data_IF_063481802566
#
_entry.id   IF_063481802566
#
_cell.length_a   1.000
_cell.length_b   1.000
_cell.length_c   1.000
_cell.angle_alpha   90.00
_cell.angle_beta   90.00
_cell.angle_gamma   90.00
#
_symmetry.space_group_name_H-M   'P 1'
#
loop_
_entity.id
_entity.type
_entity.pdbx_description
1 polymer ?
#
# COMPACT_ATOMS: atom_id res chain seq x y z
N UNK A 1 -19.13 33.88 48.72
CA UNK A 1 -19.92 32.82 48.33
C UNK A 1 -20.39 33.21 46.71
N UNK A 2 -20.64 34.23 46.31
CA UNK A 2 -21.13 34.24 44.87
C UNK A 2 -19.79 34.09 43.85
N UNK A 3 -18.46 34.77 43.95
CA UNK A 3 -17.61 34.42 43.24
C UNK A 3 -17.28 32.94 43.58
N UNK A 4 -17.18 31.77 44.02
CA UNK A 4 -16.92 30.55 44.00
C UNK A 4 -17.98 29.53 43.17
N UNK A 5 -19.51 29.90 43.57
CA UNK A 5 -20.51 29.82 42.77
C UNK A 5 -19.95 30.18 41.39
N UNK A 6 -19.84 31.42 40.99
CA UNK A 6 -19.02 31.87 39.31
C UNK A 6 -18.16 31.17 39.03
N UNK A 7 -17.24 30.44 39.98
CA UNK A 7 -16.03 29.96 39.26
C UNK A 7 -16.80 28.20 39.26
N UNK A 8 -17.53 27.88 39.99
CA UNK A 8 -17.97 25.96 39.99
C UNK A 8 -18.69 26.28 38.70
N UNK A 9 -19.85 27.47 38.54
CA UNK A 9 -20.69 27.23 36.90
C UNK A 9 -19.39 27.34 36.06
N UNK A 10 -18.55 28.21 35.96
CA UNK A 10 -17.42 27.81 34.43
C UNK A 10 -17.44 26.75 34.54
N UNK A 11 -16.77 26.15 35.73
CA UNK A 11 -16.02 24.64 35.49
C UNK A 11 -16.98 23.96 34.70
N UNK A 12 -18.73 23.95 35.22
CA UNK A 12 -19.14 22.82 35.11
C UNK A 12 -19.43 23.32 33.23
N UNK A 13 -19.88 24.84 33.08
CA UNK A 13 -20.00 24.41 31.78
C UNK A 13 -18.65 24.37 30.82
N UNK A 14 -17.06 24.60 31.11
CA UNK A 14 -16.02 24.23 30.31
C UNK A 14 -16.28 22.98 30.24
N UNK A 15 -16.69 22.28 30.92
CA UNK A 15 -16.58 20.39 30.41
C UNK A 15 -17.94 20.33 29.69
N UNK A 16 -18.52 20.99 29.75
CA UNK A 16 -20.04 20.76 28.42
C UNK A 16 -19.66 21.16 27.30
N UNK A 17 -18.98 22.35 27.14
CA UNK A 17 -18.44 22.78 26.29
C UNK A 17 -17.24 21.94 25.50
N UNK A 18 -16.63 21.07 25.97
CA UNK A 18 -15.32 20.14 25.68
C UNK A 18 -16.53 19.33 25.82
N UNK A 19 -17.60 18.42 25.56
CA UNK A 19 -17.99 17.28 25.72
C UNK A 19 -19.06 17.94 24.23
N UNK A 20 -19.78 18.58 23.94
CA UNK A 20 -19.97 19.17 22.73
C UNK A 20 -19.27 19.42 21.74
N UNK A 21 -17.76 19.71 21.47
CA UNK A 21 -17.00 19.99 20.95
C UNK A 21 -16.16 18.50 20.52
N UNK A 22 -15.72 17.58 21.41
CA UNK A 22 -15.61 16.18 21.20
C UNK A 22 -16.79 15.56 20.06
N UNK A 23 -17.95 15.73 20.43
CA UNK A 23 -19.27 14.95 19.50
C UNK A 23 -19.04 16.02 18.22
N UNK A 24 -19.18 17.24 18.40
CA UNK A 24 -19.27 17.91 17.45
C UNK A 24 -17.85 17.93 15.75
N UNK A 25 -16.62 17.88 16.86
CA UNK A 25 -15.53 18.11 15.89
C UNK A 25 -15.55 16.57 14.87
N UNK A 26 -16.07 15.80 14.93
CA UNK A 26 -15.79 14.50 13.97
C UNK A 26 -17.04 15.16 12.99
N UNK A 27 -17.97 16.26 12.97
CA UNK A 27 -18.73 16.65 11.65
C UNK A 27 -18.10 17.17 11.82
N UNK A 28 -17.65 18.73 11.90
CA UNK A 28 -16.79 19.67 12.00
C UNK A 28 -15.81 19.63 10.76
N UNK A 29 -15.12 18.39 11.59
CA UNK A 29 -13.63 17.95 10.28
C UNK A 29 -14.03 17.84 9.00
N UNK A 30 -15.10 17.01 9.10
CA UNK A 30 -15.86 15.63 8.15
C UNK A 30 -15.52 14.54 8.52
N UNK A 31 -15.27 13.77 7.50
CA UNK A 31 -14.94 12.28 7.69
C UNK A 31 -13.43 12.62 7.17
N UNK A 32 -12.50 11.96 7.89
CA UNK A 32 -10.99 12.12 6.86
C UNK A 32 -11.59 12.10 5.22
N UNK A 33 -11.10 13.20 4.91
CA UNK A 33 -11.37 13.11 3.58
C UNK A 33 -10.60 12.23 2.50
N UNK A 34 -11.91 11.59 1.90
CA UNK A 34 -10.97 10.12 0.97
C UNK A 34 -9.75 10.59 0.06
N UNK A 35 -9.13 11.61 -0.35
CA UNK A 35 -8.42 12.42 -0.60
C UNK A 35 -6.96 12.45 -0.40
N UNK A 36 -7.07 11.80 1.02
CA UNK A 36 -5.78 11.13 1.92
C UNK A 36 -5.66 10.09 1.85
N UNK A 37 -6.39 9.48 0.39
CA UNK A 37 -6.46 7.42 -0.01
C UNK A 37 -5.09 7.45 0.02
N UNK A 38 -4.89 6.63 1.14
CA UNK A 38 -3.44 6.19 1.05
C UNK A 38 -3.26 4.88 0.04
N UNK A 39 -2.42 5.03 -1.31
CA UNK A 39 -2.44 4.52 -2.44
C UNK A 39 -1.81 3.38 -1.88
N UNK A 40 -2.67 2.20 -2.06
CA UNK A 40 -1.66 1.17 -2.15
C UNK A 40 -0.57 1.19 -2.55
N UNK A 41 0.57 0.20 -1.73
CA UNK A 41 2.36 0.25 -2.38
C UNK A 41 2.16 -1.14 -2.69
N UNK A 42 2.99 -1.26 -3.86
CA UNK A 42 4.16 -2.80 -3.87
C UNK A 42 5.10 -2.25 -3.71
N UNK A 43 5.79 -3.30 -3.07
CA UNK A 43 7.28 -3.36 -2.68
C UNK A 43 8.00 -4.91 -3.04
N UNK A 44 8.84 -4.48 -4.33
CA UNK A 44 9.42 -5.31 -4.30
C UNK A 44 11.06 -5.38 -3.94
N UNK A 45 11.41 -6.37 -2.95
CA UNK A 45 12.86 -6.37 -2.72
C UNK A 45 13.17 -7.41 -2.24
N UNK A 46 14.74 -7.23 -2.08
CA UNK A 46 15.88 -8.68 -1.53
C UNK A 46 15.53 -9.17 -0.22
N UNK A 47 15.45 -10.52 0.11
CA UNK A 47 15.71 -10.98 1.33
C UNK A 47 17.24 -10.85 2.15
N UNK A 48 17.16 -10.57 3.14
CA UNK A 48 18.48 -10.48 3.58
C UNK A 48 19.49 -11.01 3.64
N UNK A 49 19.07 -12.67 2.74
CA UNK A 49 20.61 -13.61 2.26
C UNK A 49 20.74 -13.63 0.91
N UNK A 50 19.50 -12.78 -0.01
CA UNK A 50 19.02 -12.55 -1.35
C UNK A 50 19.14 -13.93 -2.39
N UNK A 51 18.67 -14.76 -1.58
CA UNK A 51 18.12 -15.93 -2.08
C UNK A 51 16.76 -15.87 -2.17
N UNK A 52 16.01 -15.12 -2.03
CA UNK A 52 14.40 -14.81 -2.23
C UNK A 52 14.44 -13.40 -2.82
N UNK A 53 13.08 -12.92 -3.52
CA UNK A 53 12.59 -11.56 -3.25
C UNK A 53 10.83 -11.58 -2.68
N UNK A 54 10.92 -10.88 -1.39
CA UNK A 54 9.75 -10.28 -1.21
C UNK A 54 8.80 -9.23 -2.18
N UNK A 55 7.66 -9.93 -2.55
CA UNK A 55 6.79 -8.82 -2.79
C UNK A 55 5.99 -8.89 -2.19
N UNK A 56 5.86 -7.40 -1.29
CA UNK A 56 4.74 -7.03 -0.64
C UNK A 56 3.77 -6.12 -1.31
N UNK A 57 2.65 -6.85 -0.99
CA UNK A 57 1.09 -5.45 -1.11
C UNK A 57 0.84 -5.19 -0.15
N UNK A 58 1.02 -3.42 -0.02
CA UNK A 58 0.24 -3.27 1.46
C UNK A 58 -0.34 -1.72 1.32
N UNK A 59 -1.36 -1.74 2.15
CA UNK A 59 -2.18 0.17 2.25
C UNK A 59 -0.66 0.62 2.51
N UNK A 60 -0.73 1.92 2.26
CA UNK A 60 0.24 3.23 2.27
C UNK A 60 0.34 3.45 4.13
N UNK A 61 -1.08 3.61 4.50
CA UNK A 61 -1.40 3.36 6.18
C UNK A 61 -1.89 2.17 6.48
N UNK A 62 -1.70 1.74 7.99
CA UNK A 62 -1.93 0.68 8.27
C UNK A 62 -3.52 0.94 8.86
N UNK A 63 -4.06 2.01 9.08
CA UNK A 63 -5.38 1.84 9.21
C UNK A 63 -6.58 1.70 7.98
N UNK A 64 -6.05 1.66 6.48
CA UNK A 64 -6.78 1.36 5.54
C UNK A 64 -6.96 -0.12 5.75
N UNK A 65 -8.23 -0.61 5.80
CA UNK A 65 -8.32 -2.17 5.40
C UNK A 65 -8.73 -2.13 4.08
N UNK A 66 -8.42 -3.45 2.92
CA UNK A 66 -8.75 -3.68 2.03
C UNK A 66 -9.50 -4.87 1.80
N UNK A 67 -10.72 -4.64 1.29
CA UNK A 67 -11.94 -5.58 1.25
C UNK A 67 -11.39 -6.93 0.47
N UNK A 68 -10.31 -6.85 -0.52
CA UNK A 68 -9.76 -7.31 -1.68
C UNK A 68 -8.00 -6.96 -1.41
N UNK A 69 -6.65 -7.90 -1.61
CA UNK A 69 -5.79 -7.69 -2.08
C UNK A 69 -5.88 -8.65 -3.33
N UNK A 70 -5.36 -9.05 -4.40
CA UNK A 70 -5.02 -9.62 -5.30
C UNK A 70 -3.58 -9.46 -5.76
N UNK A 71 -2.76 -10.76 -5.66
CA UNK A 71 -1.34 -10.55 -6.56
C UNK A 71 -1.02 -12.05 -7.20
N UNK A 72 -1.70 -11.77 -8.46
CA UNK A 72 -1.34 -12.46 -10.10
C UNK A 72 -0.09 -12.45 -10.22
N UNK A 73 0.58 -13.53 -9.89
CA UNK A 73 2.00 -13.71 -10.76
C UNK A 73 2.19 -14.66 -12.03
N UNK A 74 2.90 -13.89 -12.82
CA UNK A 74 2.89 -14.91 -14.43
C UNK A 74 4.26 -15.03 -14.51
N UNK A 75 4.90 -16.13 -14.88
CA UNK A 75 6.58 -16.55 -14.60
C UNK A 75 6.25 -17.78 -15.79
N UNK A 76 8.08 -17.91 -15.93
CA UNK A 76 8.61 -19.10 -16.84
C UNK A 76 8.37 -20.23 -15.90
N UNK A 77 8.45 -20.03 -14.28
CA UNK A 77 8.78 -21.44 -13.04
C UNK A 77 7.61 -21.42 -12.92
N UNK A 78 6.54 -22.53 -12.96
CA UNK A 78 5.27 -23.09 -12.87
C UNK A 78 5.22 -22.90 -11.04
N UNK A 79 6.24 -22.88 -10.04
CA UNK A 79 5.66 -22.67 -8.68
C UNK A 79 5.64 -21.52 -8.00
N UNK A 80 5.88 -20.66 -8.87
CA UNK A 80 5.11 -19.43 -8.49
C UNK A 80 4.36 -18.37 -9.01
N UNK A 81 3.95 -19.57 -10.00
CA UNK A 81 2.57 -18.62 -11.31
C UNK A 81 1.52 -19.26 -10.15
N UNK A 82 -0.07 -18.13 -10.40
CA UNK A 82 -0.66 -18.56 -9.77
C UNK A 82 -1.14 -17.29 -9.54
N UNK A 83 -2.78 -16.98 -8.50
CA UNK A 83 -3.63 -15.77 -8.64
C UNK A 83 -3.46 -16.08 -6.60
N UNK A 84 -2.82 -15.05 -5.45
CA UNK A 84 -2.99 -15.22 -4.43
C UNK A 84 -4.18 -13.93 -4.12
N UNK A 85 -4.93 -14.55 -2.87
CA UNK A 85 -6.01 -13.39 -2.32
C UNK A 85 -6.06 -13.50 -1.15
N UNK A 86 -6.36 -12.35 -0.75
CA UNK A 86 -6.15 -11.88 0.81
C UNK A 86 -7.60 -11.09 1.07
N UNK A 87 -8.82 -11.85 1.83
CA UNK A 87 -9.34 -10.45 1.70
C UNK A 87 -9.50 -9.71 3.24
N UNK A 88 -9.97 -8.98 3.20
CA UNK A 88 -10.37 -7.88 4.42
C UNK A 88 -8.83 -8.15 5.20
N UNK A 89 -7.81 -7.65 4.70
CA UNK A 89 -6.32 -7.55 4.95
C UNK A 89 -5.52 -6.04 4.93
N UNK A 90 -4.81 -5.31 5.67
CA UNK A 90 -3.97 -4.10 5.27
C UNK A 90 -2.98 -4.80 4.42
N UNK A 91 -2.49 -5.63 4.04
CA UNK A 91 -1.50 -6.07 3.28
C UNK A 91 -1.29 -7.97 2.83
N UNK A 92 -0.41 -8.25 2.35
CA UNK A 92 -0.18 -9.34 1.72
C UNK A 92 1.45 -9.58 0.75
N UNK A 93 2.09 -10.39 1.71
CA UNK A 93 3.18 -10.58 1.49
C UNK A 93 3.25 -12.13 0.51
N UNK A 94 4.56 -12.01 -0.62
CA UNK A 94 5.21 -13.29 -1.31
C UNK A 94 6.26 -13.53 -1.22
N UNK A 95 6.66 -15.33 -0.97
CA UNK A 95 7.97 -15.34 -1.17
C UNK A 95 8.47 -15.78 -2.67
N UNK A 96 9.18 -15.35 -3.39
CA UNK A 96 10.00 -15.39 -4.96
C UNK A 96 10.96 -15.80 -4.93
N UNK A 97 11.50 -17.31 -5.47
CA UNK A 97 12.98 -17.13 -6.10
C UNK A 97 13.69 -16.02 -6.20
N UNK A 98 14.92 -15.49 -5.84
CA UNK A 98 15.84 -14.82 -6.84
C UNK A 98 16.13 -15.02 -8.41
N UNK A 99 15.86 -16.60 -8.72
CA UNK A 99 16.48 -17.08 -10.00
C UNK A 99 14.94 -16.50 -10.95
N UNK A 100 14.00 -16.58 -10.61
CA UNK A 100 13.18 -16.22 -10.99
C UNK A 100 12.70 -14.83 -11.59
N UNK A 101 11.83 -15.13 -12.82
CA UNK A 101 11.23 -13.57 -13.76
C UNK A 101 10.14 -13.66 -13.84
N UNK A 102 9.62 -12.37 -13.58
CA UNK A 102 8.08 -12.35 -13.15
C UNK A 102 7.20 -11.34 -13.32
N UNK A 103 5.73 -11.27 -13.80
CA UNK A 103 5.56 -10.61 -13.94
C UNK A 103 4.28 -10.45 -12.60
N UNK A 104 3.86 -9.54 -11.86
CA UNK A 104 2.96 -9.44 -10.91
C UNK A 104 2.03 -8.44 -11.03
N UNK A 105 0.57 -8.66 -11.30
CA UNK A 105 -0.54 -8.02 -11.41
C UNK A 105 -0.71 -7.47 -10.10
N UNK A 106 -1.05 -6.78 -9.30
CA UNK A 106 -1.23 -5.91 -8.45
C UNK A 106 -2.82 -5.74 -8.43
N UNK A 107 -3.75 -5.59 -7.67
CA UNK A 107 -5.21 -5.73 -7.79
C UNK A 107 -5.53 -5.53 -6.08
N UNK A 108 -6.52 -4.22 -5.76
CA UNK A 108 -6.49 -3.58 -4.51
C UNK A 108 -8.28 -3.49 -4.80
N UNK A 109 -9.23 -4.01 -4.20
CA UNK A 109 -10.49 -3.44 -4.03
C UNK A 109 -10.77 -2.82 -2.00
N UNK A 110 -10.81 -1.54 -2.42
CA UNK A 110 -11.23 -0.97 -1.05
C UNK A 110 -12.65 -0.86 -0.64
N UNK A 111 -13.50 -0.46 0.53
CA UNK A 111 -14.40 -0.87 1.28
C UNK A 111 -15.31 0.00 0.74
N UNK A 112 -14.98 1.12 -0.08
CA UNK A 112 -16.09 2.05 -0.70
C UNK A 112 -15.94 1.53 -2.39
N UNK A 113 -15.81 0.52 -2.43
CA UNK A 113 -15.76 -0.54 -4.44
C UNK A 113 -14.42 0.84 -5.09
N UNK A 114 -13.98 1.21 -4.82
CA UNK A 114 -12.68 2.12 -5.84
C UNK A 114 -11.41 0.78 -5.38
N UNK A 115 -11.00 1.04 -7.13
CA UNK A 115 -10.17 -0.43 -7.28
C UNK A 115 -9.27 -0.02 -8.04
N UNK A 116 -7.62 -0.45 -7.74
CA UNK A 116 -6.38 0.05 -8.30
C UNK A 116 -5.41 -1.08 -8.72
N UNK A 117 -4.58 -1.00 -9.82
CA UNK A 117 -3.96 -2.28 -10.31
C UNK A 117 -2.73 -1.72 -10.93
N UNK A 118 -1.65 -2.14 -10.80
CA UNK A 118 -0.67 -2.10 -11.07
C UNK A 118 0.42 -3.71 -11.65
N UNK A 119 0.62 -3.03 -12.73
CA UNK A 119 1.41 -4.59 -13.39
C UNK A 119 3.06 -3.77 -13.72
N UNK A 120 3.73 -4.93 -12.97
CA UNK A 120 5.13 -4.81 -12.86
C UNK A 120 5.84 -6.09 -13.14
N UNK A 121 6.60 -6.21 -14.25
CA UNK A 121 7.59 -7.12 -14.74
C UNK A 121 8.79 -7.25 -14.02
N UNK A 122 9.12 -8.09 -13.34
CA UNK A 122 10.63 -8.20 -12.56
C UNK A 122 11.50 -9.32 -13.35
N UNK A 123 12.77 -9.21 -13.23
CA UNK A 123 13.93 -9.75 -13.95
C UNK A 123 15.39 -9.63 -13.63
N UNK A 124 15.84 -10.35 -12.43
CA UNK A 124 16.99 -10.86 -12.65
C UNK A 124 18.05 -10.93 -13.07
N UNK A 125 19.10 -9.76 -13.08
CA UNK A 125 20.31 -9.69 -14.28
C UNK A 125 21.27 -9.53 -13.67
N UNK A 126 22.45 -9.63 -14.30
CA UNK A 126 23.64 -9.26 -14.00
C UNK A 126 24.40 -8.27 -14.73
N UNK A 127 25.24 -7.13 -13.84
CA UNK A 127 25.92 -6.54 -15.15
C UNK A 127 27.21 -7.07 -15.51
N UNK A 128 28.24 -5.86 -16.06
CA UNK A 128 29.62 -6.83 -16.62
C UNK A 128 30.09 -6.77 -15.84
N UNK A 129 30.38 -5.98 -14.25
CA UNK A 129 31.30 -6.27 -12.95
C UNK A 129 30.34 -7.48 -12.33
N UNK A 130 29.63 -8.48 -12.75
CA UNK A 130 28.69 -9.76 -12.20
C UNK A 130 28.42 -9.28 -11.06
N UNK A 131 27.62 -8.17 -10.65
CA UNK A 131 27.19 -8.08 -9.80
C UNK A 131 25.34 -7.89 -10.14
N UNK A 132 24.84 -8.34 -9.54
CA UNK A 132 23.23 -9.13 -9.75
C UNK A 132 21.94 -7.43 -9.26
N UNK A 133 21.26 -7.11 -9.95
CA UNK A 133 20.20 -6.31 -9.88
C UNK A 133 19.03 -6.44 -10.29
N UNK A 134 17.87 -5.40 -10.07
CA UNK A 134 16.50 -6.38 -10.45
C UNK A 134 16.27 -5.09 -11.41
N UNK A 135 15.51 -5.63 -12.96
CA UNK A 135 15.49 -4.83 -13.84
C UNK A 135 13.50 -4.74 -13.88
N UNK A 136 13.37 -3.51 -13.46
CA UNK A 136 11.66 -3.35 -13.69
C UNK A 136 11.10 -3.11 -14.84
N UNK A 137 10.58 -3.57 -16.02
CA UNK A 137 9.30 -3.45 -16.70
C UNK A 137 8.10 -2.97 -16.02
N UNK A 138 7.25 -1.90 -16.96
CA UNK A 138 6.13 -1.12 -16.77
C UNK A 138 5.31 -1.31 -18.24
N UNK A 139 4.70 -2.59 -18.40
CA UNK A 139 4.08 -2.69 -19.61
C UNK A 139 2.87 -1.55 -20.21
N UNK A 140 2.42 -0.91 -19.03
CA UNK A 140 1.21 -0.32 -18.87
C UNK A 140 1.24 0.96 -18.78
N UNK A 141 2.63 1.58 -18.00
CA UNK A 141 3.10 2.87 -17.69
C UNK A 141 3.55 4.21 -18.85
N UNK A 142 3.14 4.81 -19.00
CA UNK A 142 3.66 5.20 -20.75
C UNK A 142 4.84 6.59 -20.15
N UNK A 143 4.38 7.06 -19.03
CA UNK A 143 5.04 8.25 -18.98
C UNK A 143 6.50 8.04 -17.96
N UNK A 144 6.67 6.48 -17.78
CA UNK A 144 8.19 6.14 -16.89
C UNK A 144 9.08 5.72 -17.89
N UNK A 145 10.83 6.11 -17.24
CA UNK A 145 11.73 5.33 -17.80
C UNK A 145 11.36 4.20 -17.65
N UNK A 146 11.60 3.18 -18.62
CA UNK A 146 11.62 1.66 -18.96
C UNK A 146 12.38 1.34 -19.69
N UNK A 147 13.54 0.47 -19.15
CA UNK A 147 13.55 -0.33 -17.87
C UNK A 147 14.27 0.88 -16.36
N UNK A 148 13.68 0.13 -15.44
CA UNK A 148 14.27 0.82 -14.35
C UNK A 148 15.64 -0.10 -13.35
N UNK A 149 16.60 -0.42 -13.14
CA UNK A 149 17.45 -0.96 -12.85
C UNK A 149 17.77 -0.70 -11.22
N UNK A 150 17.53 -2.18 -10.52
CA UNK A 150 17.38 -1.67 -9.24
C UNK A 150 18.57 -2.55 -7.89
N UNK A 151 19.80 -1.78 -7.54
CA UNK A 151 21.01 -2.61 -7.12
C UNK A 151 20.84 -3.31 -5.41
N UNK A 152 20.63 -3.78 -5.00
CA UNK A 152 20.58 -4.36 -3.47
C UNK A 152 21.70 -3.45 -2.91
N UNK A 153 21.52 -2.83 -1.42
CA UNK A 153 19.83 -3.21 -0.97
C UNK A 153 19.24 -2.41 -1.66
N UNK A 154 18.96 -1.95 -2.26
CA UNK A 154 17.76 -0.91 -2.95
C UNK A 154 16.27 -1.72 -2.83
N UNK A 155 15.19 -1.50 -2.83
CA UNK A 155 13.62 -2.47 -2.96
C UNK A 155 13.04 -1.38 -4.13
N UNK A 156 12.29 -2.13 -4.73
CA UNK A 156 11.58 -1.23 -5.40
C UNK A 156 10.38 -0.92 -4.91
N UNK A 157 9.83 -0.03 -4.44
CA UNK A 157 8.07 0.73 -3.89
C UNK A 157 7.58 1.37 -4.89
N UNK A 158 6.54 1.66 -5.03
CA UNK A 158 5.73 2.02 -5.53
C UNK A 158 4.50 2.00 -5.26
N UNK A 159 3.58 3.28 -5.62
CA UNK A 159 1.78 3.64 -5.26
C UNK A 159 1.12 2.85 -6.26
N UNK A 160 0.53 2.34 -6.11
CA UNK A 160 -0.58 1.49 -7.22
C UNK A 160 -1.90 2.80 -7.52
N UNK A 161 -1.85 3.09 -8.78
CA UNK A 161 -3.00 4.35 -8.88
C UNK A 161 -4.25 4.38 -9.24
N UNK A 162 -5.24 4.80 -8.52
CA UNK A 162 -6.46 4.16 -9.23
C UNK A 162 -7.07 4.10 -10.28
N UNK A 163 -7.84 2.96 -10.71
CA UNK A 163 -8.01 2.87 -11.67
C UNK A 163 -9.83 3.51 -12.37
N UNK A 164 -10.63 2.95 -10.85
CA UNK A 164 -11.91 3.13 -11.17
C UNK A 164 -12.73 2.43 -10.03
N UNK A 165 -13.96 3.17 -10.81
CA UNK A 165 -15.12 2.51 -9.03
C UNK A 165 -15.77 1.27 -9.88
N UNK A 166 -15.80 -0.03 -9.44
CA UNK A 166 -17.22 -0.97 -9.19
C UNK A 166 -18.15 -0.44 -8.90
N UNK A 167 -19.23 -0.84 -10.26
CA UNK A 167 -20.73 -0.45 -9.92
C UNK A 167 -21.14 -0.78 -8.49
#
# INVERSE_FOLDING_TARGET
>A
MEREVWVRVGMVTSVLVLGVLILVTPVLLGRPTSELASLPMLIVGWSGNQSYLVVYATGALQQYQYKLIRLAFNESISSVNGTFRENDTYGFHRWVPANASFTVDAYFEDQIGRYFEYNVTVHQKRDADNQVFLEFTFPYEKDRPNPVSLYPPKDFRWSIPPRGTLP
#
